data_IF_589583471166
#
_entry.id   IF_589583471166
#
_cell.length_a   1.000
_cell.length_b   1.000
_cell.length_c   1.000
_cell.angle_alpha   90.00
_cell.angle_beta   90.00
_cell.angle_gamma   90.00
#
_symmetry.space_group_name_H-M   'P 1'
#
loop_
_entity.id
_entity.type
_entity.pdbx_description
1 polymer ?
#
# COMPACT_ATOMS: atom_id res chain seq x y z
N UNK A 1 20.56 11.84 7.58
CA UNK A 1 19.80 11.25 8.48
C UNK A 1 18.79 12.36 9.06
N UNK A 2 17.76 11.88 8.97
CA UNK A 2 16.50 12.97 9.73
C UNK A 2 16.43 12.53 11.48
N UNK A 3 16.30 13.14 12.14
CA UNK A 3 16.07 13.58 13.01
C UNK A 3 15.48 12.12 13.94
N UNK A 4 14.47 11.72 13.70
CA UNK A 4 13.23 10.79 13.86
C UNK A 4 13.80 9.43 13.50
N UNK A 5 14.77 9.29 11.88
CA UNK A 5 15.89 8.38 12.13
C UNK A 5 16.79 8.16 12.87
N UNK A 6 17.63 9.25 13.09
CA UNK A 6 18.58 9.40 14.20
C UNK A 6 17.94 8.77 15.44
N UNK A 7 16.97 8.75 15.93
CA UNK A 7 16.22 8.45 17.32
C UNK A 7 16.08 7.00 17.12
N UNK A 8 14.97 6.25 15.94
CA UNK A 8 14.49 5.37 15.92
C UNK A 8 16.03 4.06 15.98
N UNK A 9 17.20 4.42 15.28
CA UNK A 9 18.49 4.14 15.25
C UNK A 9 19.38 3.82 16.74
N UNK A 10 19.16 5.21 17.20
CA UNK A 10 19.48 4.76 18.77
C UNK A 10 18.77 3.83 19.83
N UNK A 11 17.10 4.03 19.34
CA UNK A 11 16.98 3.09 20.38
C UNK A 11 16.58 1.76 20.18
N UNK A 12 16.60 0.97 18.89
CA UNK A 12 17.04 0.12 18.33
C UNK A 12 18.46 -0.61 18.76
N UNK A 13 19.46 -0.05 18.79
CA UNK A 13 20.67 -0.29 19.18
C UNK A 13 21.11 -0.24 20.73
N UNK A 14 20.11 -0.47 21.33
CA UNK A 14 19.67 -0.75 22.64
C UNK A 14 19.01 -2.12 23.56
N UNK A 15 18.34 -2.86 21.73
CA UNK A 15 17.85 -3.71 22.09
C UNK A 15 19.14 -5.12 21.96
N UNK A 16 18.92 -6.16 22.39
CA UNK A 16 19.65 -7.45 21.98
C UNK A 16 20.37 -7.65 20.08
N UNK A 17 20.80 -8.20 20.47
CA UNK A 17 21.96 -8.58 18.58
C UNK A 17 20.29 -9.29 17.94
N UNK A 18 19.73 -10.35 18.66
CA UNK A 18 18.54 -10.86 17.75
C UNK A 18 17.26 -9.67 17.38
N UNK A 19 17.20 -9.04 18.33
CA UNK A 19 16.18 -8.03 18.35
C UNK A 19 16.13 -6.93 17.23
N UNK A 20 17.78 -6.60 17.04
CA UNK A 20 18.11 -5.76 16.39
C UNK A 20 18.18 -6.29 14.91
N UNK A 21 18.70 -7.46 14.67
CA UNK A 21 18.52 -8.44 13.52
C UNK A 21 16.88 -8.17 12.99
N UNK A 22 16.46 -8.57 14.01
CA UNK A 22 14.73 -8.69 13.58
C UNK A 22 14.04 -7.44 12.96
N UNK A 23 14.71 -6.48 14.02
CA UNK A 23 14.43 -5.09 13.52
C UNK A 23 14.67 -4.53 12.39
N UNK A 24 15.89 -4.69 11.95
CA UNK A 24 16.91 -4.35 10.57
C UNK A 24 15.77 -5.06 8.98
N UNK A 25 16.02 -6.59 9.64
CA UNK A 25 15.19 -7.47 8.44
C UNK A 25 14.20 -7.11 8.31
N UNK A 26 13.30 -6.72 9.42
CA UNK A 26 11.60 -6.05 8.78
C UNK A 26 11.49 -4.29 8.50
N UNK A 27 12.51 -3.98 8.68
CA UNK A 27 12.88 -2.39 7.68
C UNK A 27 13.37 -2.22 6.37
N UNK A 28 13.69 -2.94 5.89
CA UNK A 28 14.63 -3.38 4.80
C UNK A 28 13.50 -4.17 4.06
N UNK A 29 12.75 -5.43 4.57
CA UNK A 29 11.90 -5.81 3.78
C UNK A 29 10.29 -4.38 3.81
N UNK A 30 10.09 -3.99 4.55
CA UNK A 30 9.25 -2.61 4.26
C UNK A 30 9.89 -1.71 3.22
N UNK A 31 10.81 -1.53 2.88
CA UNK A 31 11.33 -0.36 2.15
C UNK A 31 11.62 -1.77 0.74
N UNK A 32 11.93 -2.77 0.15
CA UNK A 32 11.73 -3.32 -0.63
C UNK A 32 10.24 -3.42 -1.04
N UNK A 33 9.23 -3.87 -0.41
CA UNK A 33 7.91 -3.80 -0.40
C UNK A 33 7.61 -2.60 -1.32
N UNK A 34 8.26 -1.28 -0.65
CA UNK A 34 7.51 -0.26 -1.58
C UNK A 34 7.98 -0.09 -2.82
N UNK A 35 8.98 -0.37 -2.65
CA UNK A 35 9.78 -0.01 -3.99
C UNK A 35 9.23 -1.40 -5.10
N UNK A 36 8.76 -2.55 -4.75
CA UNK A 36 7.81 -3.25 -5.92
C UNK A 36 6.80 -2.71 -6.10
N UNK A 37 6.19 -2.12 -4.98
CA UNK A 37 4.66 -1.37 -5.44
C UNK A 37 4.42 -0.23 -5.95
N UNK A 38 5.82 0.63 -5.77
CA UNK A 38 5.98 1.82 -6.67
C UNK A 38 6.16 1.57 -8.41
N UNK A 39 7.41 0.31 -7.98
CA UNK A 39 7.36 0.31 -9.26
C UNK A 39 6.04 -0.60 -10.45
N UNK A 40 5.34 -1.68 -9.80
CA UNK A 40 4.54 -1.97 -10.21
C UNK A 40 3.59 -1.01 -10.27
N UNK A 41 2.97 -0.48 -9.98
CA UNK A 41 2.03 0.76 -10.10
C UNK A 41 2.56 1.53 -11.25
N UNK A 42 3.67 1.69 -11.16
CA UNK A 42 3.89 2.87 -12.55
C UNK A 42 3.75 2.32 -13.94
N UNK A 43 3.88 0.83 -14.13
CA UNK A 43 3.49 0.59 -15.19
C UNK A 43 2.12 0.40 -15.63
N UNK A 44 1.27 0.86 -14.36
CA UNK A 44 -0.27 0.22 -14.03
C UNK A 44 -1.36 1.23 -14.94
N UNK A 45 -0.96 2.39 -15.27
CA UNK A 45 -1.93 3.98 -15.81
C UNK A 45 -2.45 3.69 -17.01
N UNK A 46 -1.85 2.80 -18.03
CA UNK A 46 -2.77 2.27 -19.04
C UNK A 46 -4.05 2.01 -18.65
N UNK A 47 -3.46 0.70 -17.92
CA UNK A 47 -4.69 -0.22 -17.42
C UNK A 47 -5.93 0.28 -16.60
N UNK A 48 -5.76 1.12 -15.58
CA UNK A 48 -5.99 2.10 -14.86
C UNK A 48 -7.07 2.84 -15.66
N UNK A 49 -6.39 3.54 -16.22
CA UNK A 49 -7.42 4.34 -17.49
C UNK A 49 -8.34 3.89 -18.24
N UNK A 50 -8.13 2.37 -18.46
CA UNK A 50 -9.03 1.80 -19.91
C UNK A 50 -9.90 1.16 -18.67
N UNK A 51 -9.92 0.92 -17.47
CA UNK A 51 -10.81 0.59 -16.18
C UNK A 51 -11.69 1.77 -15.78
N UNK A 52 -11.37 2.89 -15.57
CA UNK A 52 -12.30 4.10 -15.75
C UNK A 52 -13.13 4.06 -16.88
N UNK A 53 -12.81 4.42 -17.80
CA UNK A 53 -13.34 4.84 -18.65
C UNK A 53 -14.54 3.60 -19.41
N UNK A 54 -14.15 2.46 -18.71
CA UNK A 54 -14.84 0.90 -18.64
C UNK A 54 -16.24 1.20 -17.69
N UNK A 55 -15.60 1.93 -16.45
CA UNK A 55 -16.75 2.03 -15.21
C UNK A 55 -17.79 3.42 -15.55
N UNK A 56 -17.44 4.29 -16.44
CA UNK A 56 -18.02 5.36 -16.85
C UNK A 56 -19.11 5.18 -18.18
N UNK A 57 -18.84 4.17 -18.97
CA UNK A 57 -19.33 3.44 -19.99
C UNK A 57 -20.62 2.74 -19.69
N UNK A 58 -20.24 2.13 -18.16
CA UNK A 58 -21.30 1.26 -17.52
C UNK A 58 -22.23 2.33 -16.92
N UNK A 59 -21.91 3.52 -16.06
CA UNK A 59 -22.43 4.03 -15.57
C UNK A 59 -23.58 4.98 -16.29
N UNK A 60 -22.96 5.58 -17.43
CA UNK A 60 -23.92 5.76 -18.90
C UNK A 60 -24.59 4.95 -19.46
N UNK A 61 -24.65 3.92 -19.33
CA UNK A 61 -25.38 2.64 -19.72
C UNK A 61 -26.79 2.07 -19.13
N UNK A 62 -26.67 2.80 -17.21
CA UNK A 62 -27.26 2.03 -16.88
C UNK A 62 -26.82 1.24 -16.04
N UNK A 63 -26.04 0.55 -16.44
CA UNK A 63 -25.57 -1.05 -15.99
C UNK A 63 -25.32 -0.77 -14.17
N UNK A 64 -24.71 0.19 -13.72
CA UNK A 64 -24.77 0.35 -12.24
C UNK A 64 -25.67 0.07 -11.61
N UNK A 65 -25.67 0.22 -10.41
CA UNK A 65 -26.42 0.28 -9.07
C UNK A 65 -25.94 1.45 -7.98
N UNK A 66 -26.61 1.87 -7.12
CA UNK A 66 -26.57 2.41 -6.52
C UNK A 66 -25.23 1.91 -5.26
N UNK A 67 -24.58 2.11 -4.55
CA UNK A 67 -23.58 1.37 -3.55
C UNK A 67 -24.32 1.71 -2.52
N UNK A 68 -24.60 0.98 -1.80
CA UNK A 68 -25.09 0.43 -0.48
C UNK A 68 -24.01 -0.22 0.47
N UNK A 69 -23.56 0.20 1.68
CA UNK A 69 -22.79 0.10 2.63
C UNK A 69 -23.47 -1.55 2.97
N UNK A 70 -24.08 -1.65 3.51
CA UNK A 70 -25.22 -2.59 4.09
C UNK A 70 -24.64 -4.17 2.92
N UNK A 71 -24.74 -3.69 1.73
CA UNK A 71 -25.09 -5.00 0.61
C UNK A 71 -23.96 -5.51 0.07
N UNK A 72 -22.72 -4.14 -0.05
CA UNK A 72 -21.75 -4.07 -1.08
C UNK A 72 -20.59 -4.48 0.68
N UNK A 73 -20.63 -3.86 1.58
CA UNK A 73 -19.44 -3.78 2.61
C UNK A 73 -19.93 -4.65 4.05
N UNK A 74 -20.58 -6.29 3.72
CA UNK A 74 -21.02 -6.41 5.35
C UNK A 74 -20.03 -6.47 6.13
N UNK A 75 -20.44 -6.00 7.43
CA UNK A 75 -19.86 -5.83 8.69
C UNK A 75 -20.66 -7.35 8.89
N UNK A 76 -19.35 -8.81 8.71
CA UNK A 76 -19.69 -9.76 9.93
C UNK A 76 -19.07 -10.02 11.47
#
# INVERSE_FOLDING_TARGET
MTQLLKRAFAEASKLPDPEQDAFASLLLAELDSKRRWAQAFASTQDQLATLADEALREFEAGETRPMDLRRDFPHD
#
